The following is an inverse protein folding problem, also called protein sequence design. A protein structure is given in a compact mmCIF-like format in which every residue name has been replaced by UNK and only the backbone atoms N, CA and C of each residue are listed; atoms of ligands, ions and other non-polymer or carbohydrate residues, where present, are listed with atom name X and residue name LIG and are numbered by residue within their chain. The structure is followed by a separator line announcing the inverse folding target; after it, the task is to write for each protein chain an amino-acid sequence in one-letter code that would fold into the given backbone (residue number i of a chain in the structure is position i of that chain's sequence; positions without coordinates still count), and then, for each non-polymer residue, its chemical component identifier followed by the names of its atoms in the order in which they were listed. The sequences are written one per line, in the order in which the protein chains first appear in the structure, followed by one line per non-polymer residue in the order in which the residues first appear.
data_IF_407538662898
#
_entry.id   IF_407538662898
#
_cell.length_a   1.000
_cell.length_b   1.000
_cell.length_c   1.000
_cell.angle_alpha   90.00
_cell.angle_beta   90.00
_cell.angle_gamma   90.00
#
_symmetry.space_group_name_H-M   'P 1'
#
loop_
_entity.id
_entity.type
_entity.pdbx_description
1 polymer ?
#
# COMPACT_ATOMS: atom_id res chain seq x y z
N UNK A 1 2.88 14.93 -4.39
CA UNK A 1 2.18 14.31 -3.60
C UNK A 1 2.12 13.19 -3.96
N UNK A 2 2.29 11.82 -2.97
CA UNK A 2 2.61 10.50 -3.05
C UNK A 2 1.41 10.13 -2.35
N UNK A 3 0.77 8.92 -3.08
CA UNK A 3 -0.78 8.28 -2.93
C UNK A 3 -0.14 6.55 -2.40
N UNK A 4 -0.75 6.14 -1.79
CA UNK A 4 -0.10 4.59 -1.43
C UNK A 4 -1.92 3.94 -1.33
N UNK A 5 -1.51 3.14 -1.80
CA UNK A 5 -2.46 2.05 -1.58
C UNK A 5 -1.97 1.31 -0.39
N UNK A 6 -3.29 0.87 0.58
CA UNK A 6 -2.79 0.04 1.93
C UNK A 6 -2.71 -1.17 1.98
N UNK A 7 -2.59 -2.32 1.32
CA UNK A 7 -3.35 -3.71 1.47
C UNK A 7 -1.62 -3.84 0.00
N UNK A 8 -0.73 -4.99 1.11
CA UNK A 8 0.35 -5.49 0.30
C UNK A 8 1.58 -3.75 -0.04
N UNK A 9 0.99 -2.89 0.08
CA UNK A 9 2.08 -1.59 -0.25
C UNK A 9 2.39 -0.78 1.00
N UNK A 10 1.65 -0.37 2.16
CA UNK A 10 1.96 0.04 3.31
C UNK A 10 1.94 -1.09 4.27
N UNK A 11 0.99 -2.03 4.06
CA UNK A 11 0.82 -3.64 4.66
C UNK A 11 1.54 -4.58 4.07
N UNK A 12 2.05 -5.81 4.79
CA UNK A 12 2.88 -6.59 3.99
C UNK A 12 1.54 -7.35 3.16
N UNK A 13 0.24 -7.14 3.42
CA UNK A 13 -0.57 -7.97 2.31
C UNK A 13 -1.24 -9.39 2.79
N UNK A 14 -0.64 -9.29 3.87
CA UNK A 14 -1.02 -11.24 4.44
C UNK A 14 -2.16 -10.94 5.38
N UNK A 15 -2.72 -10.49 5.61
CA UNK A 15 -3.94 -10.55 6.97
C UNK A 15 -3.38 -11.96 8.11
N UNK A 16 -3.64 -11.04 9.18
CA UNK A 16 -3.53 -13.03 10.44
C UNK A 16 -4.49 -12.41 11.43
N UNK A 17 -5.24 -13.79 12.32
CA UNK A 17 -5.97 -13.41 12.98
C UNK A 17 -4.62 -12.63 14.18
N UNK A 18 -5.27 -11.73 14.74
CA UNK A 18 -5.01 -10.65 15.51
C UNK A 18 -5.07 -10.63 17.23
N UNK A 19 -6.77 -11.02 17.40
CA UNK A 19 -7.40 -10.74 18.04
C UNK A 19 -8.59 -12.20 18.09
N UNK A 20 -8.90 -12.74 19.10
CA UNK A 20 -10.13 -14.09 18.95
C UNK A 20 -10.32 -13.94 20.50
N UNK A 21 -12.21 -13.66 21.00
CA UNK A 21 -13.14 -14.47 21.49
C UNK A 21 -13.82 -15.51 21.38
N UNK A 22 -14.31 -15.82 22.20
CA UNK A 22 -15.09 -17.23 21.87
C UNK A 22 -15.69 -17.06 23.31
N UNK A 23 -17.48 -17.00 23.09
CA UNK A 23 -18.56 -17.65 23.60
C UNK A 23 -18.90 -18.47 24.16
N UNK A 24 -18.62 -19.63 23.34
CA UNK A 24 -19.26 -20.91 23.71
C UNK A 24 -18.24 -21.61 25.03
N UNK A 25 -18.91 -22.71 25.12
CA UNK A 25 -17.97 -23.27 26.00
C UNK A 25 -17.36 -24.64 25.75
N UNK A 26 -17.92 -24.77 24.75
CA UNK A 26 -16.95 -26.11 23.48
C UNK A 26 -16.35 -25.52 22.46
N UNK A 27 -14.90 -24.44 22.76
CA UNK A 27 -14.32 -23.88 22.02
C UNK A 27 -14.28 -24.41 20.62
N UNK A 28 -13.20 -25.80 20.71
CA UNK A 28 -12.95 -26.71 19.90
C UNK A 28 -13.73 -27.18 18.71
N UNK A 29 -15.08 -27.18 19.04
CA UNK A 29 -16.25 -27.79 18.38
C UNK A 29 -16.72 -26.27 17.31
N UNK A 30 -17.03 -25.18 17.97
CA UNK A 30 -16.90 -24.17 17.17
C UNK A 30 -15.77 -23.79 16.08
N UNK A 31 -14.78 -23.92 16.59
CA UNK A 31 -13.28 -23.34 16.04
C UNK A 31 -13.54 -24.25 14.94
N UNK A 32 -13.71 -25.70 14.82
CA UNK A 32 -14.19 -26.82 14.06
C UNK A 32 -14.57 -26.48 12.86
N UNK A 33 -16.30 -25.92 13.13
CA UNK A 33 -16.92 -25.48 12.08
C UNK A 33 -17.21 -24.19 11.47
N UNK A 34 -16.31 -23.26 12.18
CA UNK A 34 -15.64 -21.61 11.18
C UNK A 34 -14.76 -22.58 10.85
N UNK A 35 -13.49 -23.22 10.63
CA UNK A 35 -12.71 -23.90 9.55
C UNK A 35 -13.11 -24.94 8.57
N UNK A 36 -14.30 -25.19 9.21
CA UNK A 36 -14.85 -26.18 8.07
C UNK A 36 -15.73 -25.40 6.67
N UNK A 37 -16.33 -24.48 7.45
CA UNK A 37 -16.86 -23.21 6.17
C UNK A 37 -15.82 -22.37 6.23
N UNK A 38 -14.78 -21.54 6.32
CA UNK A 38 -14.15 -20.98 5.85
C UNK A 38 -13.12 -21.89 4.70
N UNK A 39 -12.98 -22.88 4.55
CA UNK A 39 -12.50 -23.70 3.62
C UNK A 39 -12.76 -24.20 2.27
N UNK A 40 -14.32 -23.75 2.43
CA UNK A 40 -14.83 -23.51 1.30
C UNK A 40 -15.02 -21.78 0.49
N UNK A 41 -13.93 -21.29 0.96
CA UNK A 41 -13.40 -19.46 0.40
C UNK A 41 -12.71 -19.43 0.35
N UNK A 42 -12.34 -18.71 -0.88
CA UNK A 42 -11.16 -18.44 -1.21
C UNK A 42 -10.71 -17.12 -0.63
N UNK A 43 -11.69 -16.27 -0.04
CA UNK A 43 -11.84 -14.90 0.71
C UNK A 43 -10.25 -14.96 1.37
N UNK A 44 -9.53 -13.86 1.07
CA UNK A 44 -8.09 -13.58 2.29
C UNK A 44 -8.22 -13.82 3.77
N UNK A 45 -9.43 -13.23 4.30
CA UNK A 45 -9.68 -13.72 5.44
C UNK A 45 -9.98 -14.89 6.12
N UNK A 46 -10.55 -15.74 5.27
CA UNK A 46 -10.47 -17.14 5.25
C UNK A 46 -9.23 -18.18 5.35
N UNK A 47 -8.44 -17.87 4.88
CA UNK A 47 -7.35 -18.31 4.46
C UNK A 47 -6.48 -17.46 6.10
N UNK A 48 -6.47 -16.77 6.96
CA UNK A 48 -6.25 -16.22 7.89
C UNK A 48 -6.45 -16.54 9.00
N UNK A 49 -7.56 -17.23 8.59
CA UNK A 49 -8.32 -18.15 9.97
C UNK A 49 -8.06 -19.27 9.86
N UNK A 50 -7.70 -20.14 8.50
CA UNK A 50 -6.97 -21.47 8.48
C UNK A 50 -5.89 -21.68 8.76
N UNK A 51 -5.30 -20.79 8.77
CA UNK A 51 -3.38 -20.42 8.93
C UNK A 51 -3.55 -20.70 10.90
N UNK A 52 -4.31 -19.88 11.01
CA UNK A 52 -4.34 -19.41 12.89
C UNK A 52 -4.76 -20.36 13.27
N UNK A 53 -5.73 -21.43 12.74
CA UNK A 53 -6.43 -22.28 13.71
C UNK A 53 -5.88 -23.96 13.50
N UNK A 54 -4.47 -23.89 12.21
CA UNK A 54 -3.81 -24.75 11.97
C UNK A 54 -4.93 -26.43 11.79
N UNK A 55 -4.36 -27.28 12.58
CA UNK A 55 -4.74 -28.80 12.27
C UNK A 55 -6.28 -28.59 12.79
N UNK A 56 -7.28 -28.24 12.70
CA UNK A 56 -8.71 -28.75 13.42
C UNK A 56 -9.54 -30.24 12.71
N UNK A 57 -9.96 -30.79 13.43
CA UNK A 57 -10.89 -31.42 12.73
C UNK A 57 -11.99 -31.31 12.14
N UNK A 58 -12.52 -31.38 11.26
CA UNK A 58 -12.58 -30.83 10.11
C UNK A 58 -14.51 -31.57 10.16
N UNK A 59 -15.88 -30.74 10.03
CA UNK A 59 -16.80 -31.41 9.91
C UNK A 59 -17.15 -31.07 8.67
N UNK A 60 -17.95 -32.49 7.73
CA UNK A 60 -18.65 -32.11 6.25
C UNK A 60 -19.55 -31.10 6.38
N UNK A 61 -19.89 -30.13 4.91
CA UNK A 61 -20.53 -28.97 4.94
C UNK A 61 -21.37 -29.62 3.99
N UNK A 62 -22.56 -30.18 4.64
CA UNK A 62 -23.63 -30.05 3.55
C UNK A 62 -24.05 -28.90 2.31
N UNK A 63 -24.39 -28.02 2.78
CA UNK A 63 -24.89 -26.99 2.07
C UNK A 63 -24.00 -25.71 2.67
N UNK A 64 -23.87 -24.99 1.31
CA UNK A 64 -23.38 -23.32 1.61
C UNK A 64 -23.98 -22.70 0.85
N UNK A 65 -24.87 -21.73 1.38
CA UNK A 65 -25.16 -20.02 0.63
C UNK A 65 -24.10 -19.05 0.76
N UNK A 66 -23.55 -18.73 -0.07
CA UNK A 66 -22.60 -17.46 0.16
C UNK A 66 -23.28 -15.87 -0.25
N UNK A 67 -23.40 -15.21 1.03
CA UNK A 67 -23.80 -13.78 0.96
C UNK A 67 -23.03 -12.57 0.48
N UNK A 68 -23.35 -12.31 -1.15
CA UNK A 68 -22.41 -11.31 -1.12
C UNK A 68 -22.27 -9.97 -0.53
N UNK A 69 -21.01 -9.88 0.24
CA UNK A 69 -20.62 -9.13 0.96
C UNK A 69 -20.64 -9.25 2.17
N UNK A 70 -21.43 -10.25 2.79
CA UNK A 70 -21.85 -10.53 4.43
C UNK A 70 -20.80 -11.57 4.77
N UNK A 71 -20.65 -12.96 4.68
CA UNK A 71 -20.00 -14.11 4.77
C UNK A 71 -20.68 -15.21 3.85
N UNK A 72 -20.58 -16.61 4.71
CA UNK A 72 -20.94 -17.65 4.42
C UNK A 72 -21.74 -18.00 5.16
N UNK A 73 -23.00 -18.96 4.59
CA UNK A 73 -23.55 -19.64 6.08
C UNK A 73 -23.90 -21.28 5.48
N UNK A 74 -23.61 -22.00 6.26
CA UNK A 74 -23.84 -23.01 5.95
C UNK A 74 -24.20 -24.40 7.28
N UNK A 75 -24.70 -25.86 6.42
CA UNK A 75 -25.25 -26.73 7.63
C UNK A 75 -23.78 -27.60 7.60
N UNK A 76 -23.34 -28.00 8.84
CA UNK A 76 -22.06 -28.34 9.72
C UNK A 76 -22.91 -29.12 10.62
N UNK A 77 -22.63 -30.66 9.77
CA UNK A 77 -23.09 -31.73 11.43
C UNK A 77 -24.81 -31.38 11.85
N UNK A 78 -25.30 -31.02 11.28
CA UNK A 78 -26.83 -30.60 11.18
C UNK A 78 -26.67 -29.66 11.80
N UNK A 79 -25.49 -28.72 11.97
CA UNK A 79 -25.65 -27.22 13.02
C UNK A 79 -25.95 -26.18 11.46
N UNK A 80 -26.95 -25.09 11.79
CA UNK A 80 -26.47 -23.89 10.75
C UNK A 80 -25.76 -22.82 11.54
N UNK A 81 -24.45 -23.08 10.34
CA UNK A 81 -23.45 -22.19 11.12
C UNK A 81 -23.21 -20.96 9.92
N UNK A 82 -23.26 -19.86 10.67
CA UNK A 82 -22.89 -18.24 9.60
C UNK A 82 -21.92 -18.18 10.24
N UNK A 83 -20.86 -17.67 9.26
CA UNK A 83 -19.80 -17.07 9.08
C UNK A 83 -19.36 -15.63 8.24
N UNK A 84 -19.19 -14.64 8.81
CA UNK A 84 -19.32 -13.21 8.08
C UNK A 84 -19.40 -12.38 8.89
N UNK A 85 -19.76 -10.83 8.60
CA UNK A 85 -19.33 -9.81 9.29
C UNK A 85 -20.90 -9.67 9.51
N UNK A 86 -21.00 -7.89 10.68
CA UNK A 86 -21.87 -7.30 11.44
C UNK A 86 -23.64 -7.76 10.90
N UNK A 87 -23.54 -7.23 9.51
CA UNK A 87 -24.57 -6.99 8.88
C UNK A 87 -25.25 -8.60 8.05
N UNK A 88 -24.24 -9.83 8.13
CA UNK A 88 -25.05 -11.32 8.44
C UNK A 88 -25.60 -11.63 9.44
N UNK A 89 -24.58 -11.05 10.62
CA UNK A 89 -25.25 -11.59 11.51
C UNK A 89 -26.76 -11.26 12.17
N UNK A 90 -27.16 -9.54 11.76
CA UNK A 90 -28.05 -9.28 12.05
C UNK A 90 -29.38 -9.64 10.40
N UNK A 91 -29.07 -10.23 9.37
CA UNK A 91 -29.63 -10.87 8.28
C UNK A 91 -30.15 -12.11 9.06
N UNK A 92 -29.04 -12.97 9.29
CA UNK A 92 -29.79 -14.10 10.61
C UNK A 92 -30.44 -14.51 11.87
N UNK A 93 -30.99 -12.51 11.90
CA UNK A 93 -30.91 -12.92 13.29
C UNK A 93 -30.41 -12.98 14.52
N UNK A 94 -28.96 -13.00 14.29
CA UNK A 94 -28.35 -13.39 15.44
C UNK A 94 -28.06 -12.04 16.54
N UNK A 95 -28.51 -12.22 18.17
CA UNK A 95 -28.64 -11.20 18.97
C UNK A 95 -26.90 -10.56 19.27
N UNK A 96 -26.59 -9.70 19.28
CA UNK A 96 -25.38 -8.98 19.84
C UNK A 96 -25.65 -8.58 21.21
N UNK A 97 -25.10 -9.07 22.41
CA UNK A 97 -25.21 -9.21 23.59
C UNK A 97 -24.10 -7.48 24.11
N UNK A 98 -24.21 -7.34 25.23
CA UNK A 98 -23.34 -5.92 25.31
C UNK A 98 -21.75 -6.50 25.20
N UNK A 99 -21.38 -7.49 25.52
CA UNK A 99 -19.69 -8.00 25.83
C UNK A 99 -19.79 -7.62 24.47
N UNK A 100 -20.28 -8.85 23.64
CA UNK A 100 -19.91 -8.90 22.09
C UNK A 100 -19.62 -7.61 21.52
N UNK A 101 -21.15 -6.61 21.62
CA UNK A 101 -20.55 -4.89 21.15
C UNK A 101 -19.20 -4.51 21.92
N UNK A 102 -19.22 -4.60 23.06
CA UNK A 102 -18.03 -3.99 23.24
C UNK A 102 -16.58 -5.05 22.82
N UNK A 103 -16.46 -6.04 22.78
CA UNK A 103 -15.44 -6.74 22.21
C UNK A 103 -15.47 -6.24 20.62
N UNK A 104 -16.57 -6.02 19.89
CA UNK A 104 -16.11 -5.39 18.59
C UNK A 104 -15.54 -4.01 18.37
N UNK A 105 -16.32 -3.09 18.85
CA UNK A 105 -15.91 -1.92 18.98
C UNK A 105 -13.95 -2.19 19.20
N UNK A 106 -14.04 -3.00 20.59
CA UNK A 106 -12.13 -2.80 20.72
C UNK A 106 -11.41 -3.71 19.81
N UNK A 107 -12.11 -4.66 18.56
CA UNK A 107 -11.27 -4.90 17.77
C UNK A 107 -11.19 -4.09 16.40
N UNK A 108 -12.76 -3.54 16.41
CA UNK A 108 -12.70 -2.55 14.96
C UNK A 108 -11.44 -1.69 15.62
N UNK A 109 -11.67 -0.94 16.67
CA UNK A 109 -10.76 0.49 17.46
C UNK A 109 -8.97 0.08 17.41
N UNK A 110 -8.77 -0.95 16.70
CA UNK A 110 -7.38 -1.72 16.13
C UNK A 110 -7.23 -2.07 15.23
N UNK A 111 -7.93 -1.42 14.05
CA UNK A 111 -7.88 -1.83 12.70
C UNK A 111 -8.04 -3.24 12.40
N UNK A 112 -8.82 -3.85 13.09
CA UNK A 112 -8.77 -5.70 12.80
C UNK A 112 -10.32 -5.63 11.68
N UNK A 113 -10.25 -6.23 10.64
CA UNK A 113 -11.54 -7.01 10.30
C UNK A 113 -12.28 -7.52 10.80
N UNK A 114 -13.52 -7.88 10.82
CA UNK A 114 -14.30 -8.06 11.82
C UNK A 114 -14.75 -9.39 11.56
N UNK A 115 -14.74 -10.52 11.85
CA UNK A 115 -15.20 -12.43 11.76
C UNK A 115 -15.97 -12.95 12.71
N UNK A 116 -17.39 -12.43 12.77
CA UNK A 116 -18.18 -13.38 13.28
C UNK A 116 -19.08 -14.93 13.29
N UNK A 117 -18.51 -16.03 14.08
CA UNK A 117 -19.16 -16.92 13.83
C UNK A 117 -20.35 -17.38 14.65
N UNK A 118 -21.67 -18.06 14.07
CA UNK A 118 -22.81 -18.19 14.88
C UNK A 118 -23.40 -19.23 14.48
N UNK A 119 -23.65 -20.11 15.56
CA UNK A 119 -24.31 -21.59 15.22
C UNK A 119 -25.96 -21.41 16.02
N UNK A 120 -26.35 -22.03 14.83
CA UNK A 120 -28.12 -22.29 15.19
C UNK A 120 -28.63 -21.01 16.02
N UNK A 121 -28.04 -19.74 15.18
CA UNK A 121 -28.66 -18.28 16.00
C UNK A 121 -27.93 -18.07 16.84
N UNK A 122 -26.76 -18.41 17.44
CA UNK A 122 -26.06 -17.51 18.95
C UNK A 122 -24.80 -17.10 18.26
N UNK A 123 -24.18 -16.21 18.41
CA UNK A 123 -23.10 -16.07 18.47
C UNK A 123 -22.20 -16.53 19.23
N UNK A 124 -21.06 -17.67 18.57
CA UNK A 124 -20.49 -18.44 19.42
C UNK A 124 -18.78 -17.89 19.37
N UNK A 125 -18.30 -17.24 18.14
CA UNK A 125 -16.45 -16.71 18.22
C UNK A 125 -16.77 -15.03 17.61
N UNK A 126 -15.75 -14.64 17.67
CA UNK A 126 -15.83 -13.25 16.97
C UNK A 126 -13.91 -13.40 17.11
N UNK A 127 -13.42 -13.32 15.42
CA UNK A 127 -12.41 -13.06 15.10
C UNK A 127 -12.20 -11.62 14.53
N UNK A 128 -10.84 -11.35 14.95
CA UNK A 128 -10.42 -9.82 14.45
C UNK A 128 -8.88 -10.13 13.92
N UNK A 129 -8.97 -9.67 12.58
CA UNK A 129 -7.95 -9.81 11.77
C UNK A 129 -7.81 -8.95 11.00
N UNK A 130 -6.22 -8.70 11.11
CA UNK A 130 -5.49 -7.13 10.82
C UNK A 130 -4.48 -7.28 9.56
N UNK A 131 -3.92 -6.79 9.11
CA UNK A 131 -2.71 -6.82 7.87
C UNK A 131 -1.71 -5.97 8.56
N UNK A 132 -1.00 -6.02 8.94
CA UNK A 132 0.73 -6.11 9.31
C UNK A 132 1.07 -4.60 8.61
N UNK A 133 1.56 -3.59 9.37
CA UNK A 133 2.28 -2.86 8.64
C UNK A 133 3.66 -3.47 8.60
N UNK A 134 4.08 -2.84 6.95
CA UNK A 134 5.82 -2.98 6.78
C UNK A 134 6.64 -2.88 7.80
N UNK A 135 7.36 -3.47 8.61
CA UNK A 135 8.57 -2.71 9.02
C UNK A 135 9.21 -1.78 8.03
N UNK A 136 9.59 -0.22 9.08
CA UNK A 136 10.15 0.48 8.62
C UNK A 136 9.44 2.00 7.74
N UNK A 137 8.27 1.71 6.80
CA UNK A 137 7.58 2.48 5.93
C UNK A 137 7.33 3.54 7.32
N UNK A 138 7.07 3.85 8.44
CA UNK A 138 6.99 4.91 9.18
C UNK A 138 8.06 6.19 8.57
N UNK A 139 9.24 5.15 8.94
CA UNK A 139 10.97 5.82 8.74
C UNK A 139 11.15 6.47 7.35
N UNK A 140 10.60 5.82 6.24
CA UNK A 140 10.88 6.08 4.80
C UNK A 140 9.45 7.28 4.55
N UNK A 141 8.33 6.99 5.30
CA UNK A 141 7.50 8.33 4.60
C UNK A 141 7.94 9.72 5.27
N UNK A 142 9.22 9.34 6.39
CA UNK A 142 9.42 10.47 7.19
C UNK A 142 10.49 11.00 6.24
N UNK A 143 11.51 10.30 5.65
CA UNK A 143 12.09 10.55 4.35
C UNK A 143 11.94 11.14 3.29
N UNK A 144 10.65 10.43 2.55
CA UNK A 144 9.86 11.19 1.56
C UNK A 144 9.53 12.56 1.65
N UNK A 145 8.92 13.00 3.13
CA UNK A 145 8.74 14.74 3.63
C UNK A 145 10.25 15.16 3.70
N UNK A 146 10.76 15.22 4.11
CA UNK A 146 12.23 15.82 3.91
C UNK A 146 12.83 15.53 2.77
N UNK A 147 12.70 15.17 1.97
CA UNK A 147 12.53 14.79 0.62
C UNK A 147 12.05 16.10 -0.23
N UNK A 148 11.21 16.69 0.49
CA UNK A 148 9.86 17.54 -0.23
C UNK A 148 8.75 17.40 -0.66
N UNK A 149 7.94 15.73 -0.46
CA UNK A 149 6.83 15.58 -0.35
C UNK A 149 6.00 16.17 0.00
N UNK A 150 5.26 17.01 0.14
CA UNK A 150 4.14 17.61 0.90
C UNK A 150 3.13 16.76 1.42
N UNK A 151 2.07 16.40 0.74
CA UNK A 151 1.03 15.14 0.73
C UNK A 151 1.92 13.91 0.65
N UNK A 152 1.49 12.75 1.99
CA UNK A 152 1.38 11.23 1.63
C UNK A 152 -0.17 11.06 2.05
N UNK A 153 -0.83 10.32 1.12
CA UNK A 153 -2.28 10.09 1.29
C UNK A 153 -2.68 8.11 1.29
N UNK A 154 -3.32 7.80 1.96
CA UNK A 154 -3.38 6.48 1.98
C UNK A 154 -4.84 6.22 1.26
N UNK A 155 -5.32 5.26 0.22
CA UNK A 155 -6.62 5.38 -0.39
C UNK A 155 -6.66 3.33 0.09
N UNK A 156 -7.66 3.26 0.05
CA UNK A 156 -8.16 1.61 0.38
C UNK A 156 -9.89 1.39 0.19
N UNK A 157 -10.24 0.05 -0.09
CA UNK A 157 -11.57 -0.34 0.23
C UNK A 157 -11.86 -0.76 1.53
N UNK A 158 -10.97 -0.39 2.67
CA UNK A 158 -11.29 -0.92 3.90
C UNK A 158 -12.52 0.06 4.53
N UNK A 159 -12.96 -0.07 5.77
CA UNK A 159 -13.51 1.02 6.44
C UNK A 159 -12.79 2.00 6.90
N UNK A 160 -13.07 2.93 7.19
CA UNK A 160 -12.55 4.40 7.22
C UNK A 160 -12.29 4.62 8.51
N UNK A 161 -12.54 3.81 9.18
CA UNK A 161 -12.18 3.55 10.94
C UNK A 161 -10.23 3.23 10.58
N UNK A 162 -10.66 2.10 10.04
CA UNK A 162 -9.14 1.17 9.66
C UNK A 162 -8.12 2.14 9.36
N UNK A 163 -8.31 2.86 7.77
CA UNK A 163 -7.73 3.50 7.24
C UNK A 163 -7.21 4.40 7.89
N UNK A 164 -7.97 5.43 9.05
CA UNK A 164 -7.58 6.70 10.16
C UNK A 164 -6.24 6.02 11.26
N UNK A 165 -6.91 4.52 11.25
CA UNK A 165 -5.78 3.95 12.13
C UNK A 165 -4.81 3.86 11.77
N UNK A 166 -4.16 3.70 10.30
CA UNK A 166 -3.04 3.46 9.57
C UNK A 166 -2.00 4.94 9.60
N UNK A 167 -3.33 6.00 8.61
CA UNK A 167 -2.63 7.05 8.91
C UNK A 167 -2.19 7.60 9.87
N UNK A 168 -2.73 8.03 11.08
CA UNK A 168 -2.66 8.00 12.34
C UNK A 168 -1.32 7.65 13.17
N UNK A 169 -0.65 6.39 12.68
CA UNK A 169 0.30 5.72 12.73
C UNK A 169 1.27 6.05 12.07
N UNK A 170 1.28 5.93 10.98
CA UNK A 170 2.33 6.13 9.87
C UNK A 170 2.57 7.87 9.65
N UNK A 171 1.63 8.66 10.21
CA UNK A 171 1.94 9.90 10.40
C UNK A 171 1.54 10.24 8.94
N UNK A 172 0.42 10.08 7.98
CA UNK A 172 -0.37 10.27 6.57
C UNK A 172 -0.66 11.70 6.61
N UNK A 173 -1.18 12.77 5.56
CA UNK A 173 -1.90 13.69 5.33
C UNK A 173 -2.98 13.46 5.73
N UNK A 174 -3.25 12.69 4.56
CA UNK A 174 -4.89 12.24 4.58
C UNK A 174 -5.35 10.68 4.32
N UNK A 175 -6.10 10.19 4.72
CA UNK A 175 -7.14 8.74 4.67
C UNK A 175 -7.71 8.48 4.36
N UNK A 176 -7.96 7.94 2.57
CA UNK A 176 -9.68 7.43 2.28
C UNK A 176 -10.02 6.19 1.95
N UNK A 177 -11.13 5.29 3.29
CA UNK A 177 -11.66 4.02 3.42
C UNK A 177 -12.96 4.36 2.13
N UNK A 178 -13.31 3.30 2.10
CA UNK A 178 -14.80 2.28 1.14
C UNK A 178 -14.18 2.87 -0.46
N UNK A 179 -13.26 3.13 -0.85
CA UNK A 179 -12.89 3.22 -2.03
C UNK A 179 -12.77 1.72 -3.09
N UNK A 180 -13.48 2.14 -4.31
CA UNK A 180 -13.40 1.11 -5.30
C UNK A 180 -12.50 1.65 -6.02
N UNK A 181 -11.65 0.69 -7.12
CA UNK A 181 -10.70 1.14 -7.70
C UNK A 181 -10.99 2.45 -8.91
N UNK A 182 -11.96 2.59 -9.46
CA UNK A 182 -12.55 3.64 -10.11
C UNK A 182 -12.54 4.98 -9.14
N UNK A 183 -13.08 5.03 -7.72
CA UNK A 183 -12.69 6.02 -7.10
C UNK A 183 -11.19 6.63 -6.46
N UNK A 184 -10.08 5.32 -6.56
CA UNK A 184 -8.96 5.61 -6.00
C UNK A 184 -8.55 6.36 -7.56
N UNK A 185 -8.77 6.09 -8.68
CA UNK A 185 -8.02 6.84 -10.06
C UNK A 185 -9.23 7.51 -10.27
N UNK A 186 -10.48 8.30 -9.96
CA UNK A 186 -10.86 9.63 -9.71
C UNK A 186 -10.60 10.67 -9.00
N UNK A 187 -9.82 10.25 -7.88
CA UNK A 187 -9.31 11.14 -6.73
C UNK A 187 -7.88 11.46 -6.74
N UNK A 188 -7.14 10.48 -7.78
CA UNK A 188 -6.11 11.27 -8.45
C UNK A 188 -5.83 12.06 -9.93
N UNK A 189 -7.00 12.09 -10.66
CA UNK A 189 -7.28 12.94 -11.63
C UNK A 189 -7.84 14.08 -10.79
N UNK A 190 -8.90 14.14 -9.88
CA UNK A 190 -8.93 15.88 -8.94
C UNK A 190 -7.36 16.05 -8.65
N UNK A 191 -6.71 15.68 -7.96
CA UNK A 191 -5.20 15.91 -7.45
C UNK A 191 -4.82 16.81 -8.61
N UNK A 192 -4.12 16.12 -10.00
CA UNK A 192 -3.95 16.20 -10.66
C UNK A 192 -4.64 17.95 -11.30
N UNK A 193 -5.56 17.83 -11.42
CA UNK A 193 -6.81 19.17 -11.72
C UNK A 193 -6.57 19.74 -11.08
N UNK A 194 -5.86 19.84 -9.80
CA UNK A 194 -5.50 20.53 -8.57
C UNK A 194 -3.99 21.39 -8.94
N UNK A 195 -3.65 20.86 -10.12
CA UNK A 195 -2.33 21.02 -10.47
C UNK A 195 -0.60 20.34 -9.35
N UNK A 196 -1.19 19.19 -8.83
CA UNK A 196 -0.71 18.86 -8.28
C UNK A 196 0.28 17.57 -8.91
N UNK A 197 1.68 17.21 -9.22
CA UNK A 197 2.22 16.20 -9.46
C UNK A 197 2.10 14.98 -8.52
N UNK A 198 1.55 13.55 -9.19
CA UNK A 198 0.84 12.48 -7.99
C UNK A 198 1.81 11.72 -8.55
N UNK A 199 2.67 10.49 -7.36
CA UNK A 199 2.56 8.92 -7.48
C UNK A 199 2.17 8.88 -7.22
N UNK A 200 1.69 7.58 -7.51
CA UNK A 200 0.65 6.21 -6.95
C UNK A 200 2.09 5.27 -6.82
N UNK A 201 1.62 4.46 -5.49
CA UNK A 201 2.53 3.66 -5.10
C UNK A 201 0.97 2.24 -5.09
N UNK A 202 1.42 0.84 -5.50
CA UNK A 202 0.58 0.07 -5.37
C UNK A 202 0.62 -1.38 -5.51
N UNK A 203 0.43 -2.40 -5.55
CA UNK A 203 0.44 -3.93 -6.04
C UNK A 203 -0.63 -4.37 -6.37
N UNK A 204 -1.62 -4.44 -6.36
CA UNK A 204 -2.62 -5.41 -7.01
C UNK A 204 -2.94 -5.00 -8.50
N UNK A 205 -3.73 -6.09 -9.20
CA UNK A 205 -4.62 -5.79 -10.16
C UNK A 205 -5.59 -4.55 -10.04
N UNK A 206 -5.72 -4.21 -9.07
CA UNK A 206 -7.15 -3.67 -8.62
C UNK A 206 -6.40 -1.58 -8.60
N UNK A 207 -5.38 -2.13 -9.10
CA UNK A 207 -4.65 -0.62 -8.73
C UNK A 207 -3.95 -0.14 -9.77
N UNK A 208 -4.08 -1.11 -10.91
CA UNK A 208 -3.67 -0.56 -12.54
C UNK A 208 -4.26 0.66 -12.92
N UNK A 209 -5.88 0.93 -12.81
CA UNK A 209 -5.78 2.11 -13.42
C UNK A 209 -5.61 3.13 -12.86
N UNK A 210 -5.41 3.51 -11.25
CA UNK A 210 -4.63 4.29 -10.30
C UNK A 210 -2.78 4.75 -11.18
N UNK A 211 -2.34 3.13 -11.39
CA UNK A 211 -1.03 3.22 -11.66
C UNK A 211 -1.08 3.80 -13.29
N UNK A 212 -1.50 3.43 -14.14
CA UNK A 212 -1.59 4.90 -15.49
C UNK A 212 -1.89 5.53 -15.23
N UNK A 213 -2.82 6.06 -14.53
CA UNK A 213 -3.60 7.81 -14.77
C UNK A 213 -2.23 9.03 -13.79
N UNK A 214 -1.72 8.04 -12.73
CA UNK A 214 -0.96 8.64 -12.03
C UNK A 214 0.68 8.94 -12.89
N UNK A 215 1.31 10.55 -12.61
CA UNK A 215 2.20 10.97 -13.17
C UNK A 215 3.72 10.23 -12.93
N UNK A 216 3.67 9.24 -11.92
CA UNK A 216 4.40 8.27 -11.54
C UNK A 216 3.38 7.07 -10.96
N UNK A 217 3.66 6.29 -11.92
CA UNK A 217 2.87 4.99 -11.25
C UNK A 217 4.26 3.76 -10.50
N UNK A 218 3.83 3.49 -9.58
CA UNK A 218 4.81 2.51 -8.87
C UNK A 218 4.46 1.13 -8.16
N UNK A 219 5.20 0.26 -9.12
CA UNK A 219 4.49 -1.08 -8.25
C UNK A 219 5.69 -1.42 -7.67
N UNK A 220 4.76 -2.55 -6.60
CA UNK A 220 5.70 -3.01 -5.53
C UNK A 220 5.90 -4.79 -6.31
N UNK A 221 7.33 -4.79 -5.78
CA UNK A 221 7.94 -6.24 -6.94
C UNK A 221 6.60 -7.26 -6.11
N UNK A 222 6.37 -7.63 -5.64
CA UNK A 222 5.31 -8.75 -5.26
C UNK A 222 4.17 -8.30 -5.93
N UNK A 223 3.94 -7.54 -6.67
CA UNK A 223 2.63 -7.04 -7.36
C UNK A 223 2.73 -7.77 -8.70
N UNK A 224 1.32 -7.78 -8.98
CA UNK A 224 0.99 -8.55 -10.12
C UNK A 224 1.41 -8.09 -11.62
N UNK A 225 2.13 -8.97 -12.83
CA UNK A 225 2.46 -8.47 -13.56
C UNK A 225 1.74 -7.36 -14.40
N UNK A 226 0.32 -7.49 -14.02
CA UNK A 226 -0.31 -6.45 -14.39
C UNK A 226 -0.12 -5.08 -14.26
N UNK A 227 0.15 -4.97 -12.78
CA UNK A 227 0.61 -4.19 -12.08
C UNK A 227 1.86 -3.18 -12.50
N UNK A 228 2.68 -4.16 -12.53
CA UNK A 228 4.06 -4.22 -13.03
C UNK A 228 4.37 -3.39 -14.85
N UNK A 229 3.55 -4.20 -15.67
CA UNK A 229 3.24 -3.40 -16.74
C UNK A 229 2.63 -2.64 -17.16
N UNK A 230 2.07 -1.84 -15.61
CA UNK A 230 1.02 -0.40 -16.27
C UNK A 230 2.29 0.58 -15.38
N UNK A 231 3.02 0.05 -14.69
CA UNK A 231 3.96 1.35 -13.65
C UNK A 231 4.99 1.50 -14.59
N UNK A 232 5.75 2.87 -14.37
CA UNK A 232 6.47 3.18 -14.52
C UNK A 232 8.08 2.91 -13.83
N UNK A 233 7.69 2.51 -12.64
CA UNK A 233 9.05 2.20 -11.35
C UNK A 233 8.32 0.76 -10.85
N UNK A 234 9.41 -0.18 -10.69
CA UNK A 234 9.08 -1.45 -9.85
C UNK A 234 9.99 -1.42 -8.66
N UNK A 235 9.27 -1.39 -7.48
CA UNK A 235 10.10 -1.63 -6.33
C UNK A 235 10.66 -2.66 -6.19
N UNK A 236 11.07 -3.66 -6.31
CA UNK A 236 12.20 -5.09 -6.38
C UNK A 236 12.71 -5.60 -5.11
N UNK A 237 11.53 -6.76 -4.92
CA UNK A 237 11.47 -7.31 -3.89
C UNK A 237 10.70 -6.88 -2.60
N UNK A 238 9.77 -6.18 -3.07
CA UNK A 238 8.81 -5.22 -2.36
C UNK A 238 9.38 -4.14 -1.42
N UNK A 239 11.19 -3.92 -1.51
CA UNK A 239 11.69 -3.29 -0.51
C UNK A 239 11.00 -1.76 -0.80
N UNK A 240 10.14 -1.34 0.50
CA UNK A 240 9.85 0.20 0.29
C UNK A 240 10.98 1.17 0.70
N UNK A 241 11.98 0.75 1.05
CA UNK A 241 12.99 1.60 1.22
C UNK A 241 13.58 2.63 0.04
N UNK A 242 13.61 1.66 -1.12
CA UNK A 242 14.08 1.85 -2.72
C UNK A 242 13.14 3.06 -2.98
N UNK A 243 11.84 3.25 -2.50
CA UNK A 243 10.73 4.82 -2.83
C UNK A 243 11.75 5.71 -2.12
N UNK A 244 12.35 5.89 -0.68
CA UNK A 244 13.06 7.47 -0.51
C UNK A 244 14.33 7.76 -1.59
N UNK A 245 15.01 6.37 -1.52
CA UNK A 245 16.06 6.23 -2.44
C UNK A 245 15.84 6.78 -3.88
N UNK A 246 15.08 6.30 -4.19
CA UNK A 246 14.79 6.85 -5.78
C UNK A 246 14.31 7.86 -6.28
N UNK A 247 13.37 8.85 -5.14
CA UNK A 247 13.19 10.19 -5.39
C UNK A 247 14.59 10.96 -4.92
N UNK A 248 15.39 10.61 -4.15
CA UNK A 248 16.46 11.34 -3.73
C UNK A 248 17.71 11.31 -5.14
N UNK A 249 17.99 10.50 -5.40
CA UNK A 249 18.52 9.99 -6.66
C UNK A 249 17.83 11.18 -7.64
N UNK A 250 16.70 10.98 -8.14
CA UNK A 250 16.23 11.71 -8.93
C UNK A 250 16.47 13.27 -9.10
N UNK A 251 16.53 13.56 -7.33
CA UNK A 251 16.67 14.70 -7.26
C UNK A 251 17.97 15.45 -7.78
N UNK A 252 19.07 14.11 -6.87
CA UNK A 252 20.31 14.43 -7.03
C UNK A 252 21.00 14.68 -8.51
N UNK A 253 19.72 13.69 -9.45
CA UNK A 253 20.32 13.58 -10.58
C UNK A 253 20.23 14.88 -11.60
N UNK A 254 18.44 15.57 -11.33
CA UNK A 254 17.94 16.88 -11.73
C UNK A 254 19.12 18.10 -11.05
N UNK A 255 19.61 17.95 -10.01
CA UNK A 255 20.56 19.13 -9.58
C UNK A 255 21.92 18.75 -10.63
N UNK A 256 22.45 17.61 -10.80
CA UNK A 256 23.47 17.82 -11.18
C UNK A 256 23.44 17.72 -12.85
N UNK A 257 22.35 17.69 -13.53
CA UNK A 257 22.24 17.72 -15.15
C UNK A 257 22.09 19.71 -14.84
N UNK A 258 21.47 19.77 -14.31
CA UNK A 258 21.28 21.97 -14.10
C UNK A 258 22.57 22.45 -13.96
N UNK A 259 23.74 21.49 -12.83
CA UNK A 259 24.52 22.02 -12.75
C UNK A 259 25.75 21.89 -14.15
N UNK A 260 25.20 20.97 -14.99
CA UNK A 260 26.52 20.72 -16.04
C UNK A 260 25.98 21.16 -17.07
N UNK A 261 24.77 21.63 -17.43
CA UNK A 261 23.83 22.80 -18.25
C UNK A 261 24.75 24.29 -18.10
N UNK A 262 25.00 24.82 -16.54
CA UNK A 262 25.23 25.88 -15.98
C UNK A 262 26.99 26.33 -16.47
N UNK A 263 27.65 25.00 -16.20
CA UNK A 263 28.91 24.85 -16.42
C UNK A 263 29.21 24.84 -18.29
N UNK A 264 28.29 23.99 -19.27
CA UNK A 264 28.56 24.15 -20.28
C UNK A 264 28.39 25.89 -21.50
N UNK A 265 26.90 25.77 -20.83
CA UNK A 265 26.77 27.50 -20.91
C UNK A 265 27.50 28.41 -20.47
N UNK A 266 28.22 28.35 -19.61
CA UNK A 266 29.08 29.51 -18.58
C UNK A 266 30.32 29.40 -19.66
N UNK A 267 31.07 27.98 -19.84
CA UNK A 267 32.38 28.42 -20.73
C UNK A 267 32.30 28.79 -22.37
N UNK A 268 30.87 27.73 -22.77
CA UNK A 268 30.65 29.23 -23.92
C UNK A 268 30.86 30.20 -23.74
N UNK A 269 29.50 31.24 -23.02
CA UNK A 269 29.64 32.72 -22.93
C UNK A 269 30.94 33.23 -22.64
N UNK A 270 31.99 32.80 -21.88
CA UNK A 270 33.07 32.81 -21.13
C UNK A 270 34.20 32.92 -22.78
N UNK A 271 34.33 32.13 -23.48
CA UNK A 271 34.99 31.73 -24.56
C UNK A 271 34.37 32.86 -25.56
N UNK A 272 33.58 33.41 -25.96
CA UNK A 272 32.94 34.39 -26.34
C UNK A 272 33.33 35.22 -26.02
N UNK A 273 32.46 36.39 -25.18
CA UNK A 273 33.45 37.13 -24.62
C UNK A 273 35.00 37.20 -24.43
N UNK A 274 35.84 36.25 -24.23
CA UNK A 274 37.06 36.46 -24.32
C UNK A 274 37.60 36.48 -26.00
N UNK A 275 36.69 36.18 -26.42
CA UNK A 275 37.31 36.50 -27.63
C UNK A 275 37.45 37.94 -28.59
N UNK A 276 36.10 38.62 -27.88
CA UNK A 276 35.71 40.32 -27.80
C UNK A 276 36.30 40.72 -26.99
N UNK A 277 37.12 40.47 -25.70
CA UNK A 277 37.95 41.33 -24.74
C UNK A 277 39.35 40.96 -24.97
N UNK A 278 39.79 40.18 -25.43
CA UNK A 278 41.31 39.59 -25.43
C UNK A 278 42.01 39.18 -26.44
N UNK A 279 43.36 39.90 -26.96
CA UNK A 279 43.91 39.87 -27.49
C UNK A 279 45.10 38.05 -27.51
N UNK A 280 44.86 37.80 -25.99
CA UNK A 280 45.30 36.35 -26.05
C UNK A 280 44.72 35.26 -26.63
N UNK A 281 43.68 35.17 -26.96
CA UNK A 281 42.18 34.38 -27.30
C UNK A 281 42.64 34.02 -28.12
N UNK A 282 43.40 32.21 -28.75
CA UNK A 282 43.12 31.52 -30.11
C UNK A 282 42.64 30.68 -30.11
N UNK A 283 42.62 30.17 -31.01
CA UNK A 283 41.88 28.44 -31.07
C UNK A 283 41.76 27.77 -30.79
N UNK A 284 43.14 27.17 -30.00
CA UNK A 284 43.79 25.89 -29.61
C UNK A 284 44.12 26.44 -27.81
N UNK A 285 43.57 27.62 -27.51
CA UNK A 285 43.25 27.89 -26.56
C UNK A 285 41.73 27.60 -25.87
N UNK A 286 41.02 27.97 -27.32
CA UNK A 286 39.61 28.07 -27.01
C UNK A 286 39.16 26.34 -27.17
N UNK A 287 39.97 25.40 -27.78
CA UNK A 287 39.75 23.87 -27.83
C UNK A 287 40.10 23.62 -26.78
N UNK A 288 41.33 23.48 -26.20
CA UNK A 288 41.26 23.41 -24.77
C UNK A 288 40.60 23.18 -23.61
N UNK A 289 40.22 25.04 -23.31
CA UNK A 289 38.83 25.50 -22.72
C UNK A 289 38.01 24.47 -22.60
N UNK A 290 37.56 24.63 -24.04
CA UNK A 290 36.08 23.15 -24.36
C UNK A 290 36.58 21.99 -24.26
N UNK A 291 37.28 21.55 -24.43
CA UNK A 291 37.91 19.83 -24.65
C UNK A 291 37.72 19.92 -22.85
N UNK A 292 38.35 20.96 -21.99
CA UNK A 292 38.53 20.85 -20.37
C UNK A 292 37.46 20.72 -19.82
N UNK A 293 36.20 21.28 -20.28
CA UNK A 293 35.18 21.27 -19.79
C UNK A 293 34.06 20.50 -20.15
N UNK A 294 34.38 19.38 -20.81
CA UNK A 294 33.83 18.22 -20.98
C UNK A 294 34.22 17.73 -20.19
N UNK A 295 35.25 17.48 -19.55
CA UNK A 295 35.54 16.43 -18.41
C UNK A 295 35.35 17.16 -17.10
N UNK A 296 35.34 18.52 -16.72
CA UNK A 296 34.60 18.84 -15.94
C UNK A 296 32.99 18.09 -15.56
N UNK A 297 32.50 17.89 -16.84
CA UNK A 297 30.84 17.82 -17.01
C UNK A 297 30.89 16.48 -16.47
N UNK A 298 32.03 15.43 -16.60
CA UNK A 298 32.00 14.09 -16.90
C UNK A 298 32.30 13.39 -15.32
N UNK A 299 33.26 14.69 -14.86
CA UNK A 299 33.76 14.31 -13.39
C UNK A 299 32.71 14.83 -12.22
N UNK A 300 31.78 15.74 -12.34
CA UNK A 300 30.42 16.13 -11.91
C UNK A 300 29.35 14.78 -12.38
N UNK A 301 29.07 14.08 -13.43
CA UNK A 301 28.23 13.57 -13.38
C UNK A 301 28.57 12.06 -12.45
N UNK A 302 30.02 11.44 -12.20
CA UNK A 302 30.21 10.61 -11.39
C UNK A 302 29.99 10.53 -10.00
N UNK A 303 29.79 11.80 -9.98
CA UNK A 303 29.12 11.87 -8.05
C UNK A 303 27.89 11.11 -8.07
N UNK A 304 27.08 11.00 -9.23
CA UNK A 304 25.96 10.12 -8.83
C UNK A 304 26.21 8.74 -8.79
N UNK A 305 27.22 8.12 -8.97
CA UNK A 305 27.92 6.52 -8.83
C UNK A 305 27.69 6.50 -6.93
N UNK A 306 28.38 7.65 -6.35
CA UNK A 306 28.89 7.18 -5.66
C UNK A 306 27.16 7.67 -4.65
N UNK A 307 26.18 8.06 -4.97
CA UNK A 307 24.84 8.30 -4.16
C UNK A 307 24.19 7.08 -3.39
N UNK A 308 23.61 7.18 -2.23
CA UNK A 308 23.64 6.23 -1.29
C UNK A 308 22.53 6.97 -0.65
#
# INVERSE_FOLDING_TARGET
TVVFDKTGTLTIGNPKVAAQQIYANNADQVLGYLASVEKESDHPLAKAIIEHLGDLSLSPVEKTDVVKGGGIVALVDGHRVAVGNVALMKQENVPLNENARADLARFEAKGNSLVLTAVDGELKALMGIGDQIRPGVKAELQKLKKLGVRNLVVLSGDNQGTVDLVARELGLTEAHGHMLPEDKAAYIGELQAKGQIVAFVGDGVNDSPSLAIAEIGIAMGSGTDVAIETSDLVLMNSDFSRLSHALGLTKATARNMRQNIFIAVGVVLVLLASVFLSEWMNMSIGMLVHEGSILVVILNGMRLLSYK
#
